data_IF_046956008749
#
_entry.id   IF_046956008749
#
_cell.length_a   1.000
_cell.length_b   1.000
_cell.length_c   1.000
_cell.angle_alpha   90.00
_cell.angle_beta   90.00
_cell.angle_gamma   90.00
#
_symmetry.space_group_name_H-M   'P 1'
#
loop_
_entity.id
_entity.type
_entity.pdbx_description
1 polymer ?
#
# COMPACT_ATOMS: atom_id res chain seq x y z
N UNK A 1 14.05 7.68 -18.66
CA UNK A 1 13.29 7.62 -17.15
C UNK A 1 12.80 9.28 -16.35
N UNK A 2 12.11 9.43 -15.20
CA UNK A 2 11.53 10.54 -14.49
C UNK A 2 11.73 9.95 -13.32
N UNK A 3 12.28 11.09 -12.84
CA UNK A 3 12.84 11.01 -10.71
C UNK A 3 12.22 12.42 -10.42
N UNK A 4 11.73 11.85 -9.29
CA UNK A 4 10.99 13.00 -8.51
C UNK A 4 11.77 12.97 -6.97
N UNK A 5 12.03 14.14 -6.69
CA UNK A 5 12.87 13.99 -4.99
C UNK A 5 11.60 15.08 -4.12
N UNK A 6 11.58 14.06 -3.26
CA UNK A 6 10.65 14.68 -2.10
C UNK A 6 11.76 14.84 -0.91
N UNK A 7 11.82 16.27 -0.82
CA UNK A 7 12.63 16.51 0.96
C UNK A 7 11.27 16.25 1.97
N UNK A 8 11.38 15.28 2.59
CA UNK A 8 10.74 15.41 4.31
C UNK A 8 10.41 16.02 4.81
N UNK A 9 11.62 17.26 4.90
CA UNK A 9 12.17 18.00 6.01
C UNK A 9 10.76 19.52 5.61
N UNK A 10 10.95 19.44 4.49
CA UNK A 10 9.93 20.88 3.91
C UNK A 10 8.93 20.59 3.83
N UNK A 11 7.77 19.33 4.24
CA UNK A 11 6.55 19.61 4.31
C UNK A 11 6.37 19.56 5.79
N UNK A 12 4.95 19.84 5.71
CA UNK A 12 3.82 19.98 7.24
C UNK A 12 3.27 18.55 7.27
N UNK A 13 3.56 17.84 8.01
CA UNK A 13 3.02 16.64 8.27
C UNK A 13 2.94 16.02 10.17
N UNK A 14 2.55 15.23 10.46
CA UNK A 14 2.29 14.76 11.70
C UNK A 14 2.95 13.28 11.32
N UNK A 15 3.77 12.72 12.27
CA UNK A 15 4.55 11.40 12.36
C UNK A 15 3.18 10.44 13.62
N UNK A 16 2.68 9.52 12.69
CA UNK A 16 1.53 8.60 12.82
C UNK A 16 0.94 7.63 12.47
N UNK A 17 0.62 6.55 12.74
CA UNK A 17 0.84 5.46 12.65
C UNK A 17 -0.85 5.27 11.06
N UNK A 18 -1.74 6.37 11.79
CA UNK A 18 -2.95 6.45 11.10
C UNK A 18 -2.88 7.48 9.27
N UNK A 19 -3.82 6.83 9.27
CA UNK A 19 -4.06 8.01 8.17
C UNK A 19 -4.49 9.23 7.85
N UNK A 20 -3.68 10.37 8.01
CA UNK A 20 -3.52 11.83 8.33
C UNK A 20 -3.68 12.30 6.81
N UNK A 21 -4.42 12.88 6.78
CA UNK A 21 -4.53 13.55 5.25
C UNK A 21 -3.35 15.32 5.23
N UNK A 22 -2.44 15.10 5.38
CA UNK A 22 -1.65 16.14 5.56
C UNK A 22 -0.94 16.21 3.97
N UNK A 23 0.54 16.85 4.02
CA UNK A 23 1.57 17.16 2.78
C UNK A 23 1.90 15.93 2.17
N UNK A 24 2.48 14.65 3.30
CA UNK A 24 3.02 13.75 3.11
C UNK A 24 1.96 12.83 2.50
N UNK A 25 0.72 12.53 2.62
CA UNK A 25 -0.03 11.43 2.15
C UNK A 25 -0.18 11.80 0.30
N UNK A 26 -0.12 12.58 -0.53
CA UNK A 26 0.19 12.89 -1.74
C UNK A 26 1.29 12.19 -1.68
N UNK A 27 2.22 12.17 -1.19
CA UNK A 27 3.64 11.45 -1.87
C UNK A 27 3.43 10.52 -1.74
N UNK A 28 3.01 9.83 -0.40
CA UNK A 28 3.04 8.25 0.02
C UNK A 28 2.09 7.53 -1.30
N UNK A 29 1.04 7.68 -1.46
CA UNK A 29 0.13 7.60 -2.47
C UNK A 29 0.11 7.90 -4.10
N UNK A 30 1.19 8.41 -4.36
CA UNK A 30 2.38 8.44 -5.41
C UNK A 30 3.35 7.26 -5.59
N UNK A 31 4.12 7.01 -4.63
CA UNK A 31 4.74 5.46 -4.71
C UNK A 31 3.77 4.33 -5.17
N UNK A 32 2.50 4.45 -5.25
CA UNK A 32 1.51 3.77 -6.02
C UNK A 32 2.01 3.70 -7.21
N UNK A 33 2.08 4.56 -7.42
CA UNK A 33 2.00 4.29 -9.06
C UNK A 33 3.73 4.63 -9.92
N UNK A 34 4.57 4.71 -8.82
CA UNK A 34 6.42 4.78 -8.81
C UNK A 34 6.89 3.08 -9.40
N UNK A 35 7.87 3.04 -9.86
CA UNK A 35 8.43 1.62 -10.53
C UNK A 35 9.50 1.39 -9.80
N UNK A 36 10.03 2.37 -8.63
CA UNK A 36 10.97 2.23 -7.85
C UNK A 36 11.06 3.44 -6.24
N UNK A 37 11.47 3.43 -5.07
CA UNK A 37 11.50 4.19 -4.16
C UNK A 37 13.08 4.16 -3.66
N UNK A 38 13.30 5.19 -3.34
CA UNK A 38 15.06 5.13 -2.83
C UNK A 38 14.62 6.23 -1.61
N UNK A 39 14.78 5.88 -0.34
CA UNK A 39 14.88 6.31 0.98
C UNK A 39 16.18 7.18 1.33
N UNK A 40 16.62 7.93 1.35
CA UNK A 40 17.99 8.67 1.67
C UNK A 40 17.81 9.17 2.93
N UNK A 41 18.67 9.24 3.96
CA UNK A 41 18.98 9.68 5.26
C UNK A 41 20.20 9.76 5.41
N UNK A 42 20.47 10.70 6.45
CA UNK A 42 21.87 11.60 7.48
C UNK A 42 21.62 10.31 7.98
N UNK A 43 23.25 10.26 9.00
CA UNK A 43 23.19 8.90 10.19
C UNK A 43 23.24 9.88 11.29
N UNK A 44 22.63 9.80 12.12
CA UNK A 44 22.13 10.38 13.43
C UNK A 44 21.94 9.32 14.14
N UNK A 45 23.51 9.33 15.31
CA UNK A 45 23.74 8.48 16.62
C UNK A 45 23.96 7.19 16.34
N UNK A 46 23.99 6.54 15.16
CA UNK A 46 24.31 5.42 15.05
C UNK A 46 22.60 4.45 13.97
N UNK A 47 21.78 5.91 13.69
CA UNK A 47 20.24 5.54 13.47
C UNK A 47 19.95 6.64 12.13
N UNK A 48 19.00 6.40 11.74
CA UNK A 48 17.84 7.29 10.53
C UNK A 48 17.82 8.55 11.33
N UNK A 49 16.81 9.89 10.39
CA UNK A 49 16.43 10.50 10.77
C UNK A 49 14.93 10.32 11.22
N UNK A 50 15.12 11.38 12.09
CA UNK A 50 13.37 11.25 12.94
C UNK A 50 12.27 11.31 11.52
N UNK A 51 12.73 11.78 10.59
CA UNK A 51 11.52 12.02 9.14
C UNK A 51 11.94 10.74 8.49
N UNK A 52 12.46 9.86 8.33
CA UNK A 52 11.95 8.78 8.01
C UNK A 52 11.72 7.47 9.10
N UNK A 53 12.03 7.45 9.80
CA UNK A 53 10.87 6.98 11.04
C UNK A 53 9.62 7.82 11.40
N UNK A 54 9.59 8.98 10.96
CA UNK A 54 7.75 9.10 10.74
C UNK A 54 7.55 8.85 9.78
N UNK A 55 8.32 8.77 8.59
CA UNK A 55 7.85 8.25 7.27
C UNK A 55 7.42 6.71 6.95
N UNK A 56 8.44 5.84 8.14
CA UNK A 56 8.03 4.47 8.25
C UNK A 56 6.27 4.16 8.87
N UNK A 57 6.13 5.13 10.07
CA UNK A 57 5.43 5.16 11.19
C UNK A 57 3.80 5.41 9.89
N UNK A 58 3.99 6.27 9.16
CA UNK A 58 3.17 6.59 7.87
C UNK A 58 2.81 5.54 6.97
N UNK A 59 3.86 4.80 6.65
CA UNK A 59 3.31 3.68 5.78
C UNK A 59 2.97 2.29 6.72
N UNK A 60 2.89 2.19 7.90
CA UNK A 60 2.05 1.32 8.64
C UNK A 60 0.40 1.41 8.06
N UNK A 61 -0.57 2.18 7.51
CA UNK A 61 -1.60 2.40 7.54
C UNK A 61 -1.99 1.66 5.79
N UNK A 62 -0.68 1.01 5.09
CA UNK A 62 -0.72 0.48 4.15
C UNK A 62 -1.21 -0.70 4.32
N UNK A 63 -1.01 -1.06 5.55
CA UNK A 63 -1.17 -2.88 5.87
C UNK A 63 -3.18 -2.92 5.45
N UNK A 64 -4.03 -2.11 6.39
CA UNK A 64 -4.86 -2.08 6.31
C UNK A 64 -5.36 -1.62 5.04
N UNK A 65 -4.89 -0.31 4.26
CA UNK A 65 -5.32 -0.23 2.69
C UNK A 65 -5.19 -1.45 2.17
N UNK A 66 -4.27 -2.02 1.95
CA UNK A 66 -4.12 -3.29 1.25
C UNK A 66 -5.05 -4.05 1.63
N UNK A 67 -5.29 -4.87 2.69
CA UNK A 67 -6.06 -5.54 2.92
C UNK A 67 -7.64 -5.06 2.44
N UNK A 68 -8.02 -3.95 2.77
CA UNK A 68 -9.20 -3.74 2.61
C UNK A 68 -9.75 -3.54 0.86
N UNK A 69 -8.48 -3.58 0.07
CA UNK A 69 -8.38 -3.32 -0.95
C UNK A 69 -8.09 -4.71 -1.79
N UNK A 70 -7.71 -5.61 -1.32
CA UNK A 70 -7.20 -6.57 -1.32
C UNK A 70 -6.12 -6.44 -2.82
N UNK A 71 -5.06 -5.87 -2.66
CA UNK A 71 -3.76 -4.91 -3.37
C UNK A 71 -2.80 -4.84 -2.23
N UNK A 72 -1.67 -4.99 -3.02
CA UNK A 72 -0.51 -4.97 -2.43
C UNK A 72 0.30 -3.63 -3.25
N UNK A 73 0.30 -2.31 -2.84
CA UNK A 73 0.75 -1.06 -3.57
C UNK A 73 2.11 -0.90 -4.13
N UNK A 74 3.07 -1.98 -3.31
CA UNK A 74 4.19 -1.91 -3.81
C UNK A 74 4.85 -3.51 -4.36
N UNK A 75 3.91 -4.05 -4.36
CA UNK A 75 4.50 -5.57 -5.07
C UNK A 75 4.79 -5.17 -6.49
N UNK A 76 6.23 -5.67 -6.94
CA UNK A 76 7.00 -5.25 -8.54
C UNK A 76 7.35 -4.01 -8.23
N UNK A 77 7.34 -3.30 -7.37
CA UNK A 77 8.40 -1.72 -6.86
C UNK A 77 9.87 -2.49 -6.60
N UNK A 78 10.76 -1.68 -7.08
CA UNK A 78 11.97 -1.70 -6.50
C UNK A 78 12.39 -0.99 -5.11
N UNK A 79 13.14 -1.00 -4.73
CA UNK A 79 13.51 -0.11 -3.50
C UNK A 79 14.77 -0.04 -2.81
N UNK A 80 15.43 1.36 -3.08
CA UNK A 80 17.04 1.31 -2.82
C UNK A 80 17.21 2.17 -1.42
N UNK A 81 18.02 2.35 -1.32
CA UNK A 81 18.58 3.01 0.15
C UNK A 81 19.65 3.92 -0.22
N UNK A 82 19.77 5.00 0.33
CA UNK A 82 20.79 5.95 0.24
C UNK A 82 20.92 6.77 1.58
N UNK A 83 22.70 6.47 2.26
CA UNK A 83 22.64 6.71 3.54
C UNK A 83 23.94 8.05 3.61
N UNK A 84 23.94 8.45 3.94
CA UNK A 84 25.60 9.84 4.40
C UNK A 84 25.52 10.20 5.51
N UNK A 85 27.17 10.03 6.30
CA UNK A 85 27.36 10.36 7.55
C UNK A 85 28.84 9.48 7.89
N UNK A 86 29.17 9.74 9.22
CA UNK A 86 30.75 9.72 8.99
C UNK A 86 30.72 8.01 9.48
N UNK A 87 30.13 7.09 8.89
CA UNK A 87 30.32 5.66 8.80
C UNK A 87 29.65 4.79 10.06
N UNK A 88 29.07 5.53 11.17
CA UNK A 88 28.41 5.22 12.24
C UNK A 88 26.92 3.96 11.82
N UNK A 89 27.10 3.20 11.98
CA UNK A 89 25.64 3.00 11.78
C UNK A 89 24.92 2.67 9.84
N UNK A 90 25.89 2.43 9.27
CA UNK A 90 25.27 2.32 7.92
C UNK A 90 24.55 0.94 7.64
N UNK A 91 25.33 -0.17 8.11
CA UNK A 91 24.66 -1.64 8.01
C UNK A 91 23.39 -1.69 9.13
N UNK A 92 23.38 -0.90 9.99
CA UNK A 92 22.06 -1.10 11.02
C UNK A 92 20.79 -0.35 10.49
N UNK A 93 21.01 1.16 9.14
CA UNK A 93 20.07 1.53 9.01
C UNK A 93 20.08 1.06 7.33
N UNK A 94 20.54 0.67 7.13
CA UNK A 94 19.94 -0.30 5.73
C UNK A 94 19.19 -1.64 5.97
N UNK A 95 19.67 -2.20 7.30
CA UNK A 95 19.14 -3.35 7.54
C UNK A 95 17.59 -3.04 8.04
N UNK A 96 17.29 -1.81 8.94
CA UNK A 96 16.45 -1.95 9.55
C UNK A 96 15.19 -1.34 8.37
N UNK A 97 15.60 0.07 7.00
CA UNK A 97 15.09 0.28 5.74
C UNK A 97 14.62 -1.24 5.09
N UNK A 98 15.71 -2.23 4.91
CA UNK A 98 15.38 -3.28 4.05
C UNK A 98 14.18 -4.48 4.67
N UNK A 99 14.06 -4.36 5.88
CA UNK A 99 12.98 -5.19 6.72
C UNK A 99 11.90 -4.28 6.60
N UNK A 100 11.81 -2.73 6.88
CA UNK A 100 10.37 -2.39 6.52
C UNK A 100 10.06 -2.40 5.09
N UNK A 101 10.77 -2.18 3.84
CA UNK A 101 10.86 -2.43 2.67
C UNK A 101 10.08 -3.90 2.03
N UNK A 102 10.91 -4.82 2.57
CA UNK A 102 10.06 -6.14 2.27
C UNK A 102 8.96 -6.41 3.19
N UNK A 103 8.50 -5.90 4.03
CA UNK A 103 7.23 -6.10 4.89
C UNK A 103 6.12 -5.56 4.01
N UNK A 104 6.73 -4.15 3.38
CA UNK A 104 5.89 -3.60 2.29
C UNK A 104 5.04 -4.01 1.15
N UNK A 105 6.55 -4.99 1.02
CA UNK A 105 6.45 -5.78 -0.43
C UNK A 105 7.56 -5.31 -1.48
N UNK A 106 8.33 -4.51 -1.52
CA UNK A 106 9.35 -3.75 -2.62
C UNK A 106 9.68 -5.36 -2.26
N UNK A 107 10.69 -5.01 -3.41
CA UNK A 107 11.27 -6.02 -3.87
C UNK A 107 12.92 -5.25 -4.04
N UNK A 108 13.99 -5.47 -3.13
CA UNK A 108 15.32 -4.73 -3.19
C UNK A 108 16.32 -5.41 -4.04
N UNK A 109 16.71 -4.71 -5.33
CA UNK A 109 17.92 -5.29 -6.24
C UNK A 109 18.98 -5.57 -5.61
N UNK A 110 20.21 -5.96 -6.15
CA UNK A 110 21.66 -6.19 -5.63
C UNK A 110 22.10 -4.91 -5.51
N UNK A 111 23.09 -4.67 -4.67
CA UNK A 111 23.69 -3.38 -4.72
C UNK A 111 23.06 -2.19 -4.65
N UNK A 112 21.58 -2.16 -3.89
CA UNK A 112 21.08 -0.91 -3.94
C UNK A 112 20.83 0.08 -2.69
N UNK A 113 21.99 -0.75 -1.76
CA UNK A 113 22.66 0.17 -0.75
C UNK A 113 23.46 1.18 -0.87
N UNK A 114 23.20 2.46 -1.00
CA UNK A 114 24.55 3.30 -1.42
C UNK A 114 24.85 3.54 0.18
N UNK A 115 26.05 4.06 -0.05
CA UNK A 115 26.70 4.44 1.64
C UNK A 115 27.77 5.56 1.25
N UNK A 116 27.80 6.67 1.64
CA UNK A 116 28.70 7.87 1.55
C UNK A 116 28.66 8.87 2.36
N UNK A 117 30.31 8.77 2.66
CA UNK A 117 31.13 9.82 3.65
C UNK A 117 31.14 10.99 3.41
N UNK A 118 30.58 11.77 2.48
CA UNK A 118 30.82 13.20 1.47
C UNK A 118 29.91 13.91 1.90
N UNK A 119 30.40 15.40 2.47
CA UNK A 119 29.39 16.17 2.85
C UNK A 119 29.27 17.27 1.86
N UNK A 120 28.28 16.65 0.67
CA UNK A 120 27.50 17.73 0.03
C UNK A 120 27.65 16.99 -1.45
N UNK A 121 26.73 17.49 -2.03
CA UNK A 121 26.96 17.31 -3.88
C UNK A 121 27.95 17.07 -4.83
N UNK A 122 28.76 18.76 -4.20
CA UNK A 122 30.26 18.39 -4.91
C UNK A 122 31.53 17.59 -4.36
N UNK A 123 30.95 17.03 -2.83
CA UNK A 123 32.44 15.78 -2.38
C UNK A 123 31.19 14.55 -3.19
N UNK A 124 30.60 14.53 -3.44
CA UNK A 124 29.87 13.25 -4.08
C UNK A 124 30.15 12.81 -5.13
N UNK A 125 30.35 13.98 -6.47
CA UNK A 125 30.51 13.89 -7.50
C UNK A 125 32.63 13.48 -7.26
N UNK A 126 33.19 13.93 -6.65
CA UNK A 126 34.31 13.52 -6.58
C UNK A 126 34.79 12.14 -6.32
N UNK A 127 33.95 11.30 -5.25
CA UNK A 127 34.19 10.64 -4.43
C UNK A 127 33.61 9.41 -5.59
N UNK A 128 34.66 8.91 -6.26
CA UNK A 128 34.25 7.91 -7.40
C UNK A 128 33.76 6.49 -7.03
N UNK A 129 34.20 6.32 -5.35
CA UNK A 129 33.68 4.60 -4.59
C UNK A 129 31.91 5.25 -4.71
N UNK A 130 30.86 6.42 -3.64
CA UNK A 130 29.57 7.27 -3.86
C UNK A 130 29.39 7.01 -5.14
N UNK A 131 30.32 7.34 -6.05
CA UNK A 131 29.96 7.75 -7.55
C UNK A 131 29.29 6.27 -8.32
N UNK A 132 30.11 5.61 -7.83
CA UNK A 132 29.95 4.09 -8.27
C UNK A 132 28.65 3.33 -7.97
N UNK A 133 28.33 3.66 -6.62
CA UNK A 133 27.47 2.92 -5.90
C UNK A 133 26.12 3.77 -6.59
N UNK A 134 25.97 4.69 -6.70
CA UNK A 134 25.12 5.47 -7.16
C UNK A 134 24.67 5.00 -8.93
N UNK A 135 25.58 4.97 -9.44
CA UNK A 135 25.40 4.37 -10.74
C UNK A 135 24.73 2.84 -10.93
N UNK A 136 25.71 2.10 -9.47
CA UNK A 136 25.55 0.62 -10.12
C UNK A 136 23.54 0.70 -9.22
N UNK A 137 23.27 1.32 -8.13
CA UNK A 137 22.10 1.32 -7.91
C UNK A 137 20.74 1.64 -8.55
N UNK A 138 21.63 2.67 -9.43
CA UNK A 138 20.12 3.17 -10.85
C UNK A 138 20.33 1.96 -11.76
N UNK A 139 21.36 1.33 -12.07
CA UNK A 139 21.15 0.60 -12.67
C UNK A 139 20.54 -0.49 -12.89
N UNK A 140 20.46 -1.04 -11.54
CA UNK A 140 20.09 -2.31 -11.38
C UNK A 140 18.52 -2.20 -10.58
N UNK A 141 18.24 -0.76 -9.91
CA UNK A 141 16.83 -0.44 -10.16
C UNK A 141 16.10 -0.71 -10.50
N UNK A 142 16.50 0.47 -12.24
CA UNK A 142 16.28 0.25 -13.45
C UNK A 142 16.06 -1.22 -14.20
N UNK A 143 16.99 -1.95 -14.20
CA UNK A 143 17.05 -3.73 -14.89
C UNK A 143 15.66 -4.75 -14.23
N UNK A 144 16.10 -4.43 -12.78
CA UNK A 144 14.76 -5.33 -12.13
C UNK A 144 13.65 -4.48 -12.11
N UNK A 145 13.27 -3.45 -12.15
CA UNK A 145 12.04 -2.76 -12.32
C UNK A 145 11.52 -3.01 -13.65
N UNK A 146 11.91 -2.89 -14.86
CA UNK A 146 11.71 -3.51 -16.33
C UNK A 146 11.32 -4.97 -15.96
N UNK A 147 12.37 -6.19 -15.33
CA UNK A 147 12.29 -7.69 -15.00
C UNK A 147 10.73 -7.73 -14.69
N UNK A 148 10.34 -7.01 -13.39
CA UNK A 148 9.10 -6.99 -12.80
C UNK A 148 7.75 -7.21 -13.17
N UNK A 149 7.90 -5.73 -14.34
CA UNK A 149 6.96 -5.59 -15.39
C UNK A 149 6.99 -6.16 -16.31
N UNK A 150 8.19 -6.71 -17.06
CA UNK A 150 7.68 -7.51 -18.16
C UNK A 150 7.53 -9.06 -17.52
N UNK A 151 8.00 -9.44 -15.95
CA UNK A 151 7.73 -10.74 -15.69
C UNK A 151 6.13 -11.29 -15.49
N UNK A 152 5.54 -10.13 -14.93
CA UNK A 152 4.33 -10.76 -14.20
C UNK A 152 3.32 -9.87 -14.94
N UNK A 153 2.71 -9.81 -16.08
CA UNK A 153 1.65 -9.19 -16.60
C UNK A 153 0.36 -8.82 -15.87
N UNK A 154 0.36 -10.35 -15.10
CA UNK A 154 -1.38 -10.12 -14.35
C UNK A 154 -1.06 -9.22 -13.07
N UNK A 155 0.34 -9.29 -12.33
CA UNK A 155 0.29 -7.90 -11.57
C UNK A 155 0.64 -6.93 -12.12
N UNK A 156 1.33 -6.63 -13.14
CA UNK A 156 1.33 -5.04 -13.62
C UNK A 156 -0.45 -4.76 -14.21
N UNK A 157 -0.65 -5.83 -14.53
CA UNK A 157 -2.24 -5.38 -15.03
C UNK A 157 -3.21 -4.97 -13.62
N UNK A 158 -2.58 -5.64 -12.49
CA UNK A 158 -3.43 -5.70 -11.06
C UNK A 158 -2.75 -4.30 -10.30
N UNK A 159 -1.68 -4.22 -11.00
CA UNK A 159 -1.18 -2.71 -10.80
C UNK A 159 -1.34 -1.34 -11.66
N UNK A 160 -2.43 -1.62 -12.13
CA UNK A 160 -2.84 0.24 -13.12
C UNK A 160 -2.39 1.20 -11.68
N UNK A 161 -2.66 2.11 -12.81
CA UNK A 161 -1.88 3.36 -11.82
C UNK A 161 -3.28 3.91 -11.00
N UNK A 162 -3.11 4.10 -10.08
CA UNK A 162 -4.01 3.77 -8.89
C UNK A 162 -4.21 5.89 -9.08
N UNK A 163 -5.76 6.24 -9.23
CA UNK A 163 -5.98 7.39 -9.63
C UNK A 163 -5.68 8.07 -7.93
N UNK A 164 -4.46 8.46 -7.36
CA UNK A 164 -3.91 9.38 -6.47
C UNK A 164 -5.13 10.45 -6.10
N UNK A 165 -6.01 10.85 -6.49
CA UNK A 165 -7.50 11.92 -6.08
C UNK A 165 -8.56 10.69 -5.76
N UNK A 166 -8.56 9.70 -6.75
CA UNK A 166 -9.87 8.95 -5.84
C UNK A 166 -9.60 7.94 -4.97
N UNK A 167 -8.15 7.82 -4.65
CA UNK A 167 -7.48 7.32 -3.70
C UNK A 167 -7.74 8.11 -1.91
N UNK A 168 -7.57 9.51 -2.24
CA UNK A 168 -7.69 10.31 -1.53
C UNK A 168 -9.09 10.63 -1.04
N UNK A 169 -9.83 10.63 -1.72
CA UNK A 169 -10.89 10.69 -2.07
C UNK A 169 -12.12 9.41 -1.30
N UNK A 170 -11.50 8.55 -1.47
CA UNK A 170 -12.45 6.72 -1.13
C UNK A 170 -12.11 7.06 0.45
N UNK A 171 -10.74 8.10 0.99
CA UNK A 171 -10.43 7.58 3.00
C UNK A 171 -12.03 8.67 3.83
N UNK A 172 -12.89 9.41 3.18
CA UNK A 172 -13.71 9.53 3.74
C UNK A 172 -15.20 8.81 3.51
N UNK A 173 -15.42 7.97 4.50
CA UNK A 173 -16.68 7.29 4.64
C UNK A 173 -17.67 8.13 5.13
N UNK A 174 -18.48 8.64 4.08
CA UNK A 174 -20.10 9.56 4.39
C UNK A 174 -21.09 9.04 5.19
N UNK A 175 -20.88 8.98 6.94
CA UNK A 175 -21.69 8.44 7.53
C UNK A 175 -22.98 9.02 7.00
N UNK A 176 -24.07 7.72 7.80
CA UNK A 176 -25.09 8.04 7.28
C UNK A 176 -26.07 8.67 7.91
N UNK A 177 -26.53 9.65 7.51
CA UNK A 177 -27.71 11.01 8.56
C UNK A 177 -28.59 9.92 8.86
N UNK A 178 -29.23 10.30 10.04
CA UNK A 178 -30.45 10.04 10.62
C UNK A 178 -31.77 10.46 9.27
N UNK A 179 -32.49 9.35 8.99
CA UNK A 179 -33.29 9.62 7.70
C UNK A 179 -32.85 9.87 6.37
N UNK A 180 -31.50 9.48 5.75
CA UNK A 180 -31.32 9.07 4.62
C UNK A 180 -31.80 7.79 4.25
N UNK A 181 -32.00 7.66 3.05
CA UNK A 181 -32.51 6.48 2.16
C UNK A 181 -31.05 5.23 1.84
N UNK A 182 -31.59 4.07 2.47
CA UNK A 182 -30.00 3.06 2.12
C UNK A 182 -29.93 3.53 0.53
N UNK A 183 -29.07 3.16 0.19
CA UNK A 183 -28.42 3.32 -1.62
C UNK A 183 -28.24 4.64 -1.82
N UNK A 184 -28.64 5.75 -1.16
CA UNK A 184 -28.18 7.23 -1.04
C UNK A 184 -26.96 7.27 -1.63
N UNK A 185 -26.30 8.17 -3.32
CA UNK A 185 -24.69 8.45 -3.53
C UNK A 185 -24.59 9.77 -1.94
N UNK A 186 -25.24 9.96 -1.33
CA UNK A 186 -24.72 11.37 -0.34
C UNK A 186 -24.07 10.20 0.90
N UNK A 187 -24.21 9.22 0.78
CA UNK A 187 -23.63 8.48 2.37
C UNK A 187 -22.82 6.86 1.72
N UNK A 188 -21.70 6.50 2.20
CA UNK A 188 -21.37 5.58 2.12
C UNK A 188 -22.03 4.07 3.17
N UNK A 189 -22.41 2.86 2.10
CA UNK A 189 -23.29 2.09 3.08
C UNK A 189 -22.43 1.01 3.23
N UNK A 190 -22.20 0.33 4.49
CA UNK A 190 -21.05 -0.58 5.23
C UNK A 190 -21.01 -2.39 4.23
N UNK A 191 -22.48 -2.12 2.95
CA UNK A 191 -22.45 -3.12 2.29
C UNK A 191 -23.29 -2.86 0.77
N UNK A 192 -22.50 -1.99 0.53
CA UNK A 192 -22.81 -1.76 -1.25
C UNK A 192 -22.11 -2.64 -1.53
N UNK A 193 -23.10 -3.42 -2.40
CA UNK A 193 -22.72 -4.37 -3.64
C UNK A 193 -22.42 -3.94 -5.16
N UNK A 194 -20.51 -3.78 -5.31
CA UNK A 194 -20.19 -2.87 -5.89
C UNK A 194 -20.31 -3.78 -7.40
N UNK A 195 -20.10 -5.19 -7.24
CA UNK A 195 -20.63 -5.89 -8.67
C UNK A 195 -21.77 -6.81 -8.23
N UNK A 196 -22.98 -6.02 -8.18
CA UNK A 196 -24.28 -6.53 -8.58
C UNK A 196 -24.39 -8.18 -9.87
N UNK A 197 -23.83 -7.94 -10.53
CA UNK A 197 -23.85 -8.99 -11.50
C UNK A 197 -22.84 -10.42 -11.26
N UNK A 198 -21.91 -10.46 -10.08
CA UNK A 198 -21.76 -11.03 -9.11
C UNK A 198 -21.97 -11.96 -8.06
N UNK A 199 -23.13 -11.05 -7.93
CA UNK A 199 -23.73 -11.52 -6.79
C UNK A 199 -24.90 -12.59 -6.08
N UNK A 200 -24.71 -13.59 -5.33
CA UNK A 200 -26.11 -14.45 -5.20
C UNK A 200 -27.41 -13.62 -4.88
N UNK A 201 -28.25 -13.46 -5.59
CA UNK A 201 -29.36 -12.61 -5.31
C UNK A 201 -30.63 -13.38 -4.43
N UNK A 202 -31.40 -12.38 -3.87
CA UNK A 202 -32.45 -13.22 -3.34
C UNK A 202 -31.81 -14.09 -2.17
N UNK A 203 -31.16 -13.53 -0.91
CA UNK A 203 -30.88 -14.49 -0.46
C UNK A 203 -31.34 -13.89 0.68
N UNK A 204 -31.61 -14.70 1.85
CA UNK A 204 -32.43 -13.81 3.36
C UNK A 204 -32.75 -15.02 4.63
N UNK A 205 -32.84 -14.37 5.65
CA UNK A 205 -32.70 -15.03 6.91
C UNK A 205 -34.10 -14.70 7.85
N UNK A 206 -35.17 -13.79 7.29
CA UNK A 206 -36.51 -13.55 7.96
C UNK A 206 -37.11 -14.39 9.06
N UNK A 207 -36.90 -15.85 8.60
CA UNK A 207 -37.37 -17.34 9.14
C UNK A 207 -36.51 -18.30 8.85
N UNK A 208 -36.68 -19.45 9.46
CA UNK A 208 -36.06 -20.78 9.23
C UNK A 208 -36.37 -21.02 7.50
N UNK A 209 -37.83 -20.96 7.35
CA UNK A 209 -37.80 -21.38 5.34
C UNK A 209 -36.96 -20.83 4.88
N UNK A 210 -37.16 -19.23 5.14
CA UNK A 210 -36.39 -18.30 3.86
C UNK A 210 -34.44 -19.05 4.31
N UNK A 211 -34.08 -19.25 5.21
CA UNK A 211 -32.56 -19.39 5.17
C UNK A 211 -32.43 -20.66 4.97
N UNK A 212 -33.10 -21.78 4.87
CA UNK A 212 -33.16 -23.24 4.29
C UNK A 212 -33.13 -22.94 2.67
N UNK A 213 -34.21 -22.06 2.52
CA UNK A 213 -34.26 -21.73 0.90
C UNK A 213 -33.11 -20.56 0.32
N UNK A 214 -32.50 -19.88 1.23
CA UNK A 214 -31.53 -19.40 0.90
C UNK A 214 -29.85 -20.21 0.91
N UNK A 215 -30.22 -21.36 1.86
CA UNK A 215 -28.71 -22.25 1.49
C UNK A 215 -28.74 -22.71 0.12
N UNK A 216 -30.01 -23.58 0.14
CA UNK A 216 -30.00 -24.52 -1.28
C UNK A 216 -30.20 -23.73 -2.69
N UNK A 217 -30.34 -22.39 -2.58
CA UNK A 217 -29.96 -21.25 -3.60
C UNK A 217 -28.82 -21.43 -3.68
N UNK A 218 -27.72 -20.79 -2.77
CA UNK A 218 -26.21 -21.07 -2.60
C UNK A 218 -25.70 -22.04 -3.15
N UNK A 219 -25.93 -23.58 -2.80
CA UNK A 219 -25.74 -25.07 -3.50
C UNK A 219 -26.05 -24.51 -4.70
N UNK A 220 -26.82 -24.68 -4.93
CA UNK A 220 -27.17 -25.10 -6.66
C UNK A 220 -27.05 -23.59 -7.57
N UNK A 221 -26.23 -22.45 -6.83
CA UNK A 221 -25.62 -21.51 -7.50
C UNK A 221 -24.38 -21.64 -8.95
N UNK A 222 -24.33 -21.34 -9.69
CA UNK A 222 -22.89 -22.03 -10.78
C UNK A 222 -21.99 -21.20 -10.15
N UNK A 223 -21.82 -20.77 -9.15
CA UNK A 223 -20.90 -20.20 -8.47
C UNK A 223 -19.42 -20.49 -7.96
N UNK A 224 -17.85 -20.35 -7.86
CA UNK A 224 -17.02 -20.83 -7.34
C UNK A 224 -17.25 -21.62 -5.80
N UNK A 225 -16.66 -22.61 -5.39
CA UNK A 225 -16.69 -22.94 -4.20
C UNK A 225 -16.76 -21.54 -3.08
N UNK A 226 -15.39 -20.98 -3.16
CA UNK A 226 -15.16 -19.68 -2.70
C UNK A 226 -16.23 -18.75 -2.35
N UNK A 227 -17.02 -18.53 -3.34
CA UNK A 227 -18.33 -17.76 -3.68
C UNK A 227 -19.30 -18.10 -3.10
N UNK A 228 -19.48 -18.89 -3.05
CA UNK A 228 -20.66 -20.03 -2.24
C UNK A 228 -20.58 -20.05 -0.54
N UNK A 229 -18.89 -20.40 -0.10
CA UNK A 229 -18.93 -19.86 1.16
C UNK A 229 -18.39 -18.42 1.61
N UNK A 230 -18.39 -17.71 1.16
CA UNK A 230 -18.58 -16.09 1.49
C UNK A 230 -19.65 -15.83 1.29
N UNK A 231 -20.82 -16.39 0.59
CA UNK A 231 -22.14 -15.71 0.26
C UNK A 231 -22.98 -16.58 1.86
N UNK A 232 -22.88 -17.44 2.62
CA UNK A 232 -23.09 -18.40 3.13
C UNK A 232 -22.61 -17.76 4.72
N UNK A 233 -21.04 -17.12 4.87
CA UNK A 233 -20.86 -16.55 6.06
C UNK A 233 -21.33 -15.42 5.90
N UNK A 234 -21.59 -14.40 4.77
CA UNK A 234 -22.06 -13.28 5.15
C UNK A 234 -23.41 -13.21 5.74
N UNK A 235 -24.63 -14.40 4.74
CA UNK A 235 -25.75 -14.62 5.82
C UNK A 235 -26.02 -14.74 7.22
N UNK A 236 -24.91 -15.82 7.40
CA UNK A 236 -24.91 -16.34 9.02
C UNK A 236 -24.66 -14.61 9.94
N UNK A 237 -23.53 -14.36 9.48
CA UNK A 237 -23.17 -12.53 10.08
C UNK A 237 -24.40 -11.91 10.35
N UNK A 238 -25.33 -11.43 9.55
CA UNK A 238 -26.28 -11.18 9.68
C UNK A 238 -26.91 -11.48 10.32
N UNK A 239 -27.64 -12.87 10.04
CA UNK A 239 -28.61 -13.45 11.21
C UNK A 239 -27.94 -13.18 12.55
N UNK A 240 -27.25 -13.82 12.98
CA UNK A 240 -26.45 -13.26 14.14
C UNK A 240 -26.69 -11.53 14.68
N UNK A 241 -26.60 -10.74 13.85
CA UNK A 241 -26.11 -9.58 13.95
C UNK A 241 -27.85 -9.00 14.34
N UNK A 242 -28.85 -10.24 13.42
CA UNK A 242 -30.11 -9.76 13.75
C UNK A 242 -31.15 -10.20 14.80
N UNK A 243 -30.36 -10.96 15.55
CA UNK A 243 -30.66 -12.03 17.02
C UNK A 243 -31.27 -13.01 16.23
N UNK A 244 -31.44 -13.18 14.98
CA UNK A 244 -31.88 -14.68 14.58
C UNK A 244 -30.88 -15.84 14.32
N UNK A 245 -29.91 -16.01 14.41
CA UNK A 245 -29.03 -17.25 14.25
C UNK A 245 -29.47 -18.42 15.49
#
# INVERSE_FOLDING_TARGET
>A
HQCEIVTLRDLDYEGSTDDVNDELKPHIMKMFNMDGVIFATPIWWGTHSCHIQAMLERLDFIYSWAKDNKYQPFYNKVFGTLVSGGGDGFQHIHGVLYSAAANFGFTIPPQCNIESKAQGIEEITKDEDTYNQVKNCATNMTVWAELMRAGNPTLAARHGSVDVNEALAEGKRIPRKKGQKAKSKKHSDLYTDEDPKGTIHGLGFKDEATARASITKIRKSGRSHAHKIQAAVAMEQRAKAAGKA
#
